data_IF_180299736373
#
_entry.id   IF_180299736373
#
_cell.length_a   1.000
_cell.length_b   1.000
_cell.length_c   1.000
_cell.angle_alpha   90.00
_cell.angle_beta   90.00
_cell.angle_gamma   90.00
#
_symmetry.space_group_name_H-M   'P 1'
#
loop_
_entity.id
_entity.type
_entity.pdbx_description
1 polymer ?
#
# COMPACT_ATOMS: atom_id res chain seq x y z
N UNK A 1 17.74 111.67 -29.05
CA UNK A 1 18.54 111.26 -28.14
C UNK A 1 17.39 110.65 -27.01
N UNK A 2 18.17 110.08 -26.29
CA UNK A 2 17.89 109.23 -25.36
C UNK A 2 17.41 109.88 -24.03
N UNK A 3 17.14 108.84 -22.95
CA UNK A 3 16.38 108.85 -21.37
C UNK A 3 15.35 108.91 -21.20
N UNK A 4 14.30 108.81 -20.15
CA UNK A 4 14.55 107.78 -19.33
C UNK A 4 13.73 107.82 -18.34
N UNK A 5 12.68 106.43 -18.31
CA UNK A 5 12.02 106.53 -16.90
C UNK A 5 12.38 106.91 -14.98
N UNK A 6 11.68 107.00 -14.67
CA UNK A 6 11.07 105.79 -13.74
C UNK A 6 9.65 106.02 -12.74
N UNK A 7 9.06 104.76 -13.17
CA UNK A 7 7.94 104.77 -11.85
C UNK A 7 8.07 104.56 -10.02
N UNK A 8 7.65 104.50 -9.63
CA UNK A 8 6.85 103.59 -8.34
C UNK A 8 6.57 104.45 -7.35
N UNK A 9 5.53 104.03 -6.53
CA UNK A 9 4.93 104.33 -5.53
C UNK A 9 3.00 103.90 -4.77
N UNK A 10 3.46 102.54 -4.28
CA UNK A 10 2.25 102.02 -3.68
C UNK A 10 1.29 102.27 -2.96
N UNK A 11 -0.02 101.90 -3.43
CA UNK A 11 -0.99 102.28 -1.92
C UNK A 11 -1.39 101.04 -1.52
N UNK A 12 -1.56 101.26 0.03
CA UNK A 12 -2.71 100.90 1.32
C UNK A 12 -3.27 99.70 0.50
N UNK A 13 -3.45 98.48 1.71
CA UNK A 13 -4.00 98.55 3.25
C UNK A 13 -5.68 98.37 3.11
N UNK A 14 -5.38 97.59 4.12
CA UNK A 14 -7.12 97.24 4.36
C UNK A 14 -7.36 96.47 3.84
N UNK A 15 -8.60 95.55 4.43
CA UNK A 15 -9.61 94.13 4.01
C UNK A 15 -9.65 92.85 4.88
N UNK A 16 -10.22 93.03 6.50
CA UNK A 16 -10.52 91.55 7.00
C UNK A 16 -12.03 91.47 5.89
N UNK A 17 -12.10 89.93 6.17
CA UNK A 17 -13.42 89.49 5.66
C UNK A 17 -13.60 88.19 6.67
N UNK A 18 -14.82 88.19 7.29
CA UNK A 18 -15.27 86.61 7.65
C UNK A 18 -16.26 86.03 6.74
N UNK A 19 -15.84 85.24 6.29
CA UNK A 19 -17.12 84.78 5.33
C UNK A 19 -17.30 83.57 5.27
N UNK A 20 -18.43 82.41 5.45
CA UNK A 20 -18.65 81.55 4.57
C UNK A 20 -18.43 80.15 5.23
N UNK A 21 -19.50 79.20 5.73
CA UNK A 21 -19.99 77.50 5.51
C UNK A 21 -19.23 77.29 3.99
N UNK A 22 -19.02 75.81 3.92
CA UNK A 22 -19.18 75.03 3.21
C UNK A 22 -18.81 73.94 3.13
N UNK A 23 -20.02 73.05 2.43
CA UNK A 23 -20.68 72.06 2.81
C UNK A 23 -19.46 70.52 3.12
N UNK A 24 -20.00 69.64 4.36
CA UNK A 24 -19.85 68.62 3.87
C UNK A 24 -18.81 67.58 3.23
N UNK A 25 -18.17 66.76 4.07
CA UNK A 25 -17.69 65.38 3.71
C UNK A 25 -17.46 64.73 5.03
N UNK A 26 -18.69 63.73 5.06
CA UNK A 26 -18.29 62.63 5.83
C UNK A 26 -17.57 61.35 5.42
N UNK A 27 -16.58 60.90 5.62
CA UNK A 27 -15.47 60.10 5.26
C UNK A 27 -16.13 58.55 6.65
N UNK A 28 -17.00 58.17 5.55
CA UNK A 28 -17.55 56.68 6.18
C UNK A 28 -15.92 55.85 5.79
N UNK A 29 -15.54 55.70 6.94
CA UNK A 29 -14.34 54.83 7.11
C UNK A 29 -14.53 53.48 6.88
N UNK A 30 -14.29 52.75 5.33
CA UNK A 30 -14.29 51.71 5.16
C UNK A 30 -13.54 50.54 5.72
N UNK A 31 -13.94 49.76 6.42
CA UNK A 31 -12.99 48.88 7.24
C UNK A 31 -12.62 48.05 6.43
N UNK A 32 -11.03 48.00 6.15
CA UNK A 32 -10.20 47.37 5.11
C UNK A 32 -9.71 46.12 5.20
N UNK A 33 -10.05 45.51 4.16
CA UNK A 33 -10.30 44.31 3.43
C UNK A 33 -8.62 43.65 3.79
N UNK A 34 -8.14 43.67 5.73
CA UNK A 34 -6.82 43.33 5.72
C UNK A 34 -6.91 41.49 6.26
N UNK A 35 -8.41 41.51 6.73
CA UNK A 35 -8.17 40.05 7.84
C UNK A 35 -8.23 38.72 6.79
N UNK A 36 -9.11 38.47 5.44
CA UNK A 36 -9.41 37.57 4.98
C UNK A 36 -8.65 36.52 4.40
N UNK A 37 -7.42 37.32 3.64
CA UNK A 37 -6.18 36.03 3.45
C UNK A 37 -6.00 34.83 4.66
N UNK A 38 -5.52 35.92 6.04
CA UNK A 38 -5.04 34.40 7.03
C UNK A 38 -6.45 33.72 7.49
N UNK A 39 -7.30 34.56 7.85
CA UNK A 39 -8.37 33.60 8.24
C UNK A 39 -8.73 32.57 7.26
N UNK A 40 -8.92 32.37 5.75
CA UNK A 40 -8.99 31.50 4.83
C UNK A 40 -7.52 30.68 4.84
N UNK A 41 -6.60 30.63 5.22
CA UNK A 41 -6.05 30.09 5.14
C UNK A 41 -5.43 28.75 6.98
N UNK A 42 -5.79 29.55 8.00
CA UNK A 42 -6.33 29.08 8.99
C UNK A 42 -7.38 28.15 9.14
N UNK A 43 -8.07 28.08 8.50
CA UNK A 43 -9.49 27.50 7.92
C UNK A 43 -9.01 26.08 7.34
N UNK A 44 -8.20 26.34 5.92
CA UNK A 44 -7.49 25.31 4.93
C UNK A 44 -6.62 24.65 5.86
N UNK A 45 -5.58 25.32 7.10
CA UNK A 45 -4.53 24.31 7.55
C UNK A 45 -5.16 23.38 8.50
N UNK A 46 -6.73 23.98 9.30
CA UNK A 46 -7.88 23.11 10.29
C UNK A 46 -7.84 21.87 9.21
N UNK A 47 -8.75 22.20 8.64
CA UNK A 47 -9.33 21.02 7.31
C UNK A 47 -8.68 20.28 7.00
N UNK A 48 -7.37 20.37 6.48
CA UNK A 48 -6.05 19.66 6.28
C UNK A 48 -5.58 19.00 7.48
N UNK A 49 -5.58 19.68 8.41
CA UNK A 49 -5.14 18.56 9.91
C UNK A 49 -6.00 17.87 10.27
N UNK A 50 -7.34 18.06 9.85
CA UNK A 50 -8.63 17.13 10.62
C UNK A 50 -8.24 16.14 9.62
N UNK A 51 -8.24 16.26 8.07
CA UNK A 51 -8.55 14.82 7.26
C UNK A 51 -6.86 14.40 7.52
N UNK A 52 -5.83 14.95 7.72
CA UNK A 52 -4.54 14.28 8.00
C UNK A 52 -5.17 13.32 9.10
N UNK A 53 -5.78 13.60 10.51
CA UNK A 53 -5.66 13.00 11.61
C UNK A 53 -6.73 12.05 11.33
N UNK A 54 -8.09 11.97 10.39
CA UNK A 54 -9.19 11.14 10.31
C UNK A 54 -7.91 9.74 9.62
N UNK A 55 -7.49 10.37 8.44
CA UNK A 55 -6.70 9.48 7.78
C UNK A 55 -5.87 8.25 8.17
N UNK A 56 -5.10 9.51 9.41
CA UNK A 56 -4.09 8.42 10.82
C UNK A 56 -4.83 7.60 11.30
N UNK A 57 -6.23 8.29 11.74
CA UNK A 57 -6.69 7.29 12.65
C UNK A 57 -6.98 5.77 11.85
N UNK A 58 -7.54 5.99 10.75
CA UNK A 58 -7.81 4.77 10.11
C UNK A 58 -6.93 4.01 9.66
N UNK A 59 -5.34 4.54 9.41
CA UNK A 59 -4.40 3.73 9.14
C UNK A 59 -4.04 2.86 10.58
N UNK A 60 -4.36 3.59 11.48
CA UNK A 60 -4.01 3.09 12.73
C UNK A 60 -5.33 1.77 12.82
N UNK A 61 -6.56 2.17 12.87
CA UNK A 61 -7.64 0.85 13.06
C UNK A 61 -7.61 -0.17 12.12
N UNK A 62 -7.26 -0.35 10.95
CA UNK A 62 -6.87 -1.12 9.85
C UNK A 62 -5.39 -1.96 10.60
N UNK A 63 -4.18 -1.13 10.61
CA UNK A 63 -3.15 -1.56 11.04
C UNK A 63 -3.46 -2.22 12.52
N UNK A 64 -4.31 -2.13 13.41
CA UNK A 64 -4.84 -2.80 14.51
C UNK A 64 -5.60 -3.83 13.70
N UNK A 65 -6.39 -3.79 13.01
CA UNK A 65 -7.22 -4.82 12.84
C UNK A 65 -6.19 -6.16 12.08
N UNK A 66 -5.38 -5.69 11.03
CA UNK A 66 -4.23 -6.87 10.70
C UNK A 66 -3.54 -7.86 11.70
N UNK A 67 -3.42 -6.67 12.39
CA UNK A 67 -2.05 -7.37 14.04
C UNK A 67 -2.87 -7.99 14.82
N UNK A 68 -4.33 -7.73 15.06
CA UNK A 68 -5.02 -9.21 15.91
C UNK A 68 -5.40 -10.07 15.34
N UNK A 69 -5.77 -9.99 13.98
CA UNK A 69 -5.91 -10.69 12.77
C UNK A 69 -5.17 -11.88 12.48
N UNK A 70 -3.54 -11.58 12.55
CA UNK A 70 -2.52 -12.19 12.37
C UNK A 70 -1.91 -12.49 13.56
N UNK A 71 -1.98 -12.20 14.60
CA UNK A 71 -1.35 -12.43 15.76
C UNK A 71 -0.93 -13.70 16.37
N UNK A 72 -0.12 -14.51 16.80
CA UNK A 72 -0.28 -16.21 16.72
C UNK A 72 0.09 -16.80 15.55
N UNK A 73 -0.23 -16.25 14.52
CA UNK A 73 -0.36 -16.71 12.86
C UNK A 73 1.05 -16.56 12.10
N UNK A 74 2.39 -16.06 13.01
CA UNK A 74 3.13 -15.19 11.59
C UNK A 74 4.49 -16.20 12.44
N UNK A 75 4.99 -16.82 11.20
CA UNK A 75 6.40 -17.27 11.70
C UNK A 75 7.77 -16.51 10.60
N UNK A 76 8.46 -16.38 11.47
CA UNK A 76 9.90 -15.75 9.97
C UNK A 76 10.35 -16.96 9.89
N UNK A 77 10.96 -16.75 8.38
CA UNK A 77 12.05 -17.83 7.73
C UNK A 77 12.88 -18.16 7.79
N UNK A 78 13.45 -19.27 8.23
CA UNK A 78 15.13 -19.76 8.33
C UNK A 78 15.16 -19.47 10.14
N UNK A 79 13.62 -19.27 11.10
CA UNK A 79 13.99 -19.04 12.68
C UNK A 79 13.40 -20.42 12.81
N UNK A 80 13.87 -21.14 14.04
CA UNK A 80 13.20 -22.08 14.78
C UNK A 80 11.96 -21.66 15.07
N UNK A 81 10.71 -21.67 14.97
CA UNK A 81 9.83 -21.75 15.59
C UNK A 81 10.27 -21.95 17.30
N UNK A 82 9.48 -21.28 18.26
CA UNK A 82 10.17 -21.32 19.68
C UNK A 82 9.77 -22.87 20.53
N UNK A 83 9.51 -22.89 21.48
CA UNK A 83 8.74 -24.38 22.35
C UNK A 83 7.81 -25.05 21.66
N UNK A 84 7.61 -24.63 20.38
CA UNK A 84 6.41 -24.97 19.41
C UNK A 84 6.80 -25.99 18.41
N UNK A 85 6.19 -26.51 17.65
CA UNK A 85 6.51 -27.29 15.97
C UNK A 85 5.96 -26.21 15.18
N UNK A 86 7.05 -26.62 14.34
CA UNK A 86 6.73 -25.81 13.03
C UNK A 86 5.45 -25.91 12.24
N UNK A 87 4.93 -24.93 12.01
CA UNK A 87 3.35 -24.79 11.19
C UNK A 87 3.51 -26.14 9.27
N UNK A 88 2.63 -26.98 9.55
CA UNK A 88 2.56 -27.49 8.57
C UNK A 88 1.49 -27.63 7.80
N UNK A 89 1.27 -27.11 6.38
CA UNK A 89 -0.40 -27.00 5.74
C UNK A 89 -0.13 -28.10 4.44
N UNK A 90 -0.97 -28.28 3.53
CA UNK A 90 -1.22 -29.11 2.78
C UNK A 90 -0.29 -28.37 1.71
N UNK A 91 -0.53 -26.79 1.60
CA UNK A 91 0.00 -26.27 0.86
C UNK A 91 0.46 -24.66 0.96
N UNK A 92 1.82 -24.06 0.27
CA UNK A 92 2.45 -23.08 0.63
C UNK A 92 1.57 -21.99 -0.64
N UNK A 93 1.52 -21.07 -0.22
CA UNK A 93 0.03 -19.84 -1.35
C UNK A 93 1.53 -18.47 -1.42
N UNK A 94 2.22 -18.59 -2.37
CA UNK A 94 3.42 -17.82 -2.58
C UNK A 94 3.29 -16.54 -3.44
N UNK A 95 2.83 -15.08 -2.62
CA UNK A 95 2.40 -14.11 -3.17
C UNK A 95 3.26 -13.53 -3.72
N UNK A 96 3.00 -12.54 -5.52
CA UNK A 96 4.12 -12.11 -6.29
C UNK A 96 4.47 -10.65 -5.72
N UNK A 97 5.70 -10.24 -6.02
CA UNK A 97 5.97 -9.21 -5.45
C UNK A 97 6.38 -8.27 -7.30
N UNK A 98 7.79 -8.76 -7.68
CA UNK A 98 8.09 -8.28 -9.03
C UNK A 98 8.52 -9.11 -10.28
N UNK A 99 8.61 -8.91 -11.26
CA UNK A 99 10.00 -9.27 -12.11
C UNK A 99 10.53 -8.19 -12.89
N UNK A 100 11.92 -8.44 -12.57
CA UNK A 100 12.74 -7.50 -13.72
C UNK A 100 12.82 -7.77 -15.19
N UNK A 101 13.90 -6.58 -15.63
CA UNK A 101 13.05 -6.29 -16.91
C UNK A 101 13.71 -7.25 -17.64
N UNK A 102 15.17 -8.31 -16.63
CA UNK A 102 15.50 -9.23 -17.88
C UNK A 102 15.07 -10.77 -17.64
N UNK A 103 13.44 -10.35 -16.91
CA UNK A 103 12.80 -11.81 -17.00
C UNK A 103 13.22 -12.29 -15.91
N UNK A 104 14.21 -12.22 -15.05
CA UNK A 104 14.05 -12.55 -13.42
C UNK A 104 13.53 -12.22 -12.31
N UNK A 105 13.15 -12.86 -11.24
CA UNK A 105 12.32 -12.76 -9.92
C UNK A 105 13.15 -11.46 -9.66
N UNK A 106 12.71 -10.38 -8.58
CA UNK A 106 13.36 -9.46 -8.39
C UNK A 106 13.82 -10.22 -6.85
N UNK A 107 14.85 -9.67 -6.01
CA UNK A 107 15.68 -10.17 -5.06
C UNK A 107 14.28 -10.17 -4.05
N UNK A 108 12.93 -9.80 -3.73
CA UNK A 108 12.16 -9.92 -2.86
C UNK A 108 11.29 -11.00 -3.55
N UNK A 109 11.06 -11.25 -4.79
CA UNK A 109 10.53 -12.34 -5.41
C UNK A 109 11.01 -13.41 -4.86
N UNK A 110 12.10 -13.57 -5.37
CA UNK A 110 13.30 -14.74 -5.26
C UNK A 110 13.48 -15.53 -3.75
N UNK A 111 13.75 -14.48 -2.91
CA UNK A 111 13.66 -14.76 -1.18
C UNK A 111 12.44 -15.53 -1.10
N UNK A 112 10.75 -15.06 -1.41
CA UNK A 112 10.05 -15.63 -1.33
C UNK A 112 9.55 -16.94 -1.65
N UNK A 113 10.55 -17.67 -3.01
CA UNK A 113 10.31 -18.38 -3.96
C UNK A 113 11.41 -19.37 -3.19
N UNK A 114 12.56 -18.42 -2.79
CA UNK A 114 13.51 -19.79 -2.00
C UNK A 114 12.77 -20.23 -0.57
N UNK A 115 11.81 -19.47 0.13
CA UNK A 115 11.30 -19.49 1.32
C UNK A 115 10.05 -21.13 1.10
N UNK A 116 9.53 -20.80 -0.16
CA UNK A 116 8.53 -22.30 -0.84
C UNK A 116 9.41 -23.09 -0.89
N UNK A 117 10.44 -22.95 -1.63
CA UNK A 117 11.05 -24.56 -1.97
C UNK A 117 11.79 -25.08 -0.78
N UNK A 118 12.19 -24.65 -0.19
CA UNK A 118 12.76 -24.65 1.50
C UNK A 118 11.34 -25.46 2.02
N UNK A 119 10.37 -24.66 2.55
CA UNK A 119 9.06 -25.52 2.64
C UNK A 119 8.51 -27.02 2.38
N UNK A 120 8.86 -26.86 0.85
CA UNK A 120 8.50 -28.03 0.27
C UNK A 120 9.40 -28.88 0.85
N UNK A 121 10.71 -29.18 0.41
CA UNK A 121 11.94 -29.50 0.74
C UNK A 121 11.82 -29.93 2.01
N UNK A 122 12.09 -29.30 3.09
CA UNK A 122 11.28 -29.71 4.53
C UNK A 122 10.31 -30.75 5.23
N UNK A 123 9.36 -30.71 3.81
CA UNK A 123 7.79 -31.62 3.90
C UNK A 123 7.00 -30.74 4.88
N UNK A 124 7.13 -29.74 4.95
CA UNK A 124 6.24 -28.32 5.72
C UNK A 124 4.88 -28.30 4.90
N UNK A 125 5.34 -28.49 3.49
CA UNK A 125 3.96 -28.42 2.23
C UNK A 125 3.95 -29.86 1.32
N UNK A 126 2.99 -29.97 0.84
CA UNK A 126 3.16 -30.84 -0.09
C UNK A 126 2.66 -30.60 -1.48
N UNK A 127 2.00 -29.16 -1.37
CA UNK A 127 2.05 -28.27 -3.13
C UNK A 127 2.75 -26.82 -2.68
N UNK A 128 2.97 -25.95 -3.65
CA UNK A 128 3.02 -24.88 -4.07
C UNK A 128 1.89 -24.16 -4.75
N UNK A 129 1.37 -23.30 -4.69
CA UNK A 129 0.77 -22.15 -5.64
C UNK A 129 1.47 -20.68 -5.73
N UNK A 130 1.85 -20.48 -6.74
CA UNK A 130 2.19 -19.30 -7.02
C UNK A 130 0.92 -18.41 -7.76
N UNK A 131 0.80 -17.03 -7.18
CA UNK A 131 0.01 -16.22 -7.44
C UNK A 131 0.17 -14.84 -7.79
N UNK A 132 0.12 -14.56 -8.76
CA UNK A 132 1.09 -13.07 -9.65
C UNK A 132 -0.14 -12.56 -10.47
N UNK A 133 0.44 -11.65 -11.31
CA UNK A 133 -0.42 -10.63 -12.39
C UNK A 133 0.68 -11.14 -14.10
N UNK A 134 -0.71 -11.37 -14.51
CA UNK A 134 -0.36 -11.47 -16.17
C UNK A 134 -0.73 -10.44 -17.35
N UNK A 135 -1.38 -9.66 -16.72
CA UNK A 135 -2.55 -9.12 -17.69
C UNK A 135 -1.94 -7.81 -18.68
N UNK A 136 -0.75 -7.48 -18.32
CA UNK A 136 0.15 -6.80 -19.29
C UNK A 136 0.78 -7.96 -20.03
N UNK A 137 0.73 -7.98 -21.50
CA UNK A 137 1.28 -8.13 -22.71
C UNK A 137 2.78 -8.27 -22.31
N UNK A 138 3.57 -9.39 -22.56
CA UNK A 138 5.12 -9.60 -22.14
C UNK A 138 5.15 -9.58 -20.52
N UNK A 139 4.63 -9.22 -19.59
CA UNK A 139 4.65 -9.22 -17.84
C UNK A 139 3.57 -11.21 -17.40
N UNK A 140 4.67 -12.31 -17.09
CA UNK A 140 4.18 -13.36 -16.89
C UNK A 140 4.98 -13.61 -15.53
N UNK A 141 4.57 -12.94 -14.41
CA UNK A 141 4.99 -12.99 -12.81
C UNK A 141 5.17 -14.83 -12.94
N UNK A 142 3.49 -15.43 -12.29
CA UNK A 142 3.46 -16.74 -12.48
C UNK A 142 4.40 -17.76 -13.31
N UNK A 143 4.57 -17.67 -14.68
CA UNK A 143 5.64 -18.39 -15.14
C UNK A 143 7.03 -18.07 -15.26
N UNK A 144 7.56 -16.82 -14.63
CA UNK A 144 8.86 -16.82 -13.49
C UNK A 144 9.01 -17.64 -12.37
N UNK A 145 7.52 -17.37 -11.85
CA UNK A 145 7.65 -17.92 -10.13
C UNK A 145 7.61 -19.64 -10.13
N UNK A 146 6.88 -20.37 -11.26
CA UNK A 146 6.59 -21.73 -11.74
C UNK A 146 8.50 -21.95 -12.30
N UNK A 147 9.27 -21.09 -13.39
CA UNK A 147 10.49 -21.53 -13.78
C UNK A 147 11.86 -21.89 -12.84
N UNK A 148 11.04 -20.17 -11.99
CA UNK A 148 12.33 -20.68 -10.90
C UNK A 148 12.18 -21.73 -9.73
N UNK A 149 11.28 -22.03 -9.51
CA UNK A 149 10.90 -23.29 -8.62
C UNK A 149 11.59 -24.38 -9.47
N UNK A 150 11.38 -24.67 -10.09
CA UNK A 150 11.67 -25.89 -11.16
C UNK A 150 13.56 -25.75 -11.04
N UNK A 151 13.79 -24.46 -11.27
CA UNK A 151 15.25 -24.43 -11.29
C UNK A 151 16.21 -24.84 -9.69
N UNK A 152 15.53 -24.11 -8.47
CA UNK A 152 15.70 -24.91 -7.36
C UNK A 152 15.10 -26.42 -7.19
N UNK A 153 14.85 -27.02 -7.84
CA UNK A 153 14.81 -28.72 -8.14
C UNK A 153 13.40 -28.87 -7.53
N UNK A 154 12.53 -28.53 -7.62
CA UNK A 154 10.77 -28.58 -7.13
C UNK A 154 10.12 -28.87 -8.32
N UNK A 155 9.87 -30.44 -7.95
CA UNK A 155 9.15 -31.26 -9.29
C UNK A 155 7.61 -30.39 -9.90
N UNK A 156 7.32 -30.62 -10.88
CA UNK A 156 6.60 -29.76 -11.90
C UNK A 156 5.14 -29.92 -11.24
N UNK A 157 5.15 -31.04 -11.28
CA UNK A 157 3.77 -31.41 -10.92
C UNK A 157 3.28 -31.32 -8.94
N UNK A 158 3.96 -30.86 -8.31
CA UNK A 158 3.89 -30.11 -6.65
C UNK A 158 3.92 -28.42 -6.96
N UNK A 159 3.81 -27.69 -8.55
CA UNK A 159 3.62 -26.23 -8.58
C UNK A 159 2.11 -26.01 -9.31
N UNK A 160 1.30 -25.71 -8.21
CA UNK A 160 -0.13 -24.78 -9.01
C UNK A 160 0.06 -23.38 -9.28
N UNK A 161 -0.42 -22.99 -10.30
CA UNK A 161 0.01 -21.28 -11.22
C UNK A 161 -1.33 -20.53 -11.01
N UNK A 162 -1.38 -19.63 -10.52
CA UNK A 162 -2.35 -18.65 -10.12
C UNK A 162 -2.64 -17.05 -11.36
N UNK A 163 -2.82 -17.25 -12.14
CA UNK A 163 -2.04 -15.95 -13.38
C UNK A 163 -3.49 -14.47 -12.86
N UNK A 164 -4.18 -15.06 -12.22
CA UNK A 164 -5.27 -13.72 -11.58
C UNK A 164 -4.68 -12.85 -10.32
N UNK A 165 -3.48 -13.22 -9.82
CA UNK A 165 -3.20 -12.65 -8.12
C UNK A 165 -3.18 -11.57 -8.74
N UNK A 166 -4.16 -10.34 -8.74
CA UNK A 166 -3.61 -9.04 -9.54
C UNK A 166 -3.17 -8.49 -7.51
N UNK A 167 -3.62 -8.55 -6.72
CA UNK A 167 -3.55 -7.93 -5.85
C UNK A 167 -3.67 -9.06 -4.01
N UNK A 168 -3.05 -9.19 -3.45
CA UNK A 168 -3.45 -10.19 -1.82
C UNK A 168 -4.73 -10.17 -1.81
N UNK A 169 -5.65 -9.73 -1.97
CA UNK A 169 -7.11 -10.19 -1.51
C UNK A 169 -7.63 -10.73 -2.64
N UNK A 170 -6.98 -10.28 -4.31
CA UNK A 170 -7.38 -11.53 -5.22
C UNK A 170 -6.93 -12.89 -5.19
N UNK A 171 -5.74 -13.09 -4.90
CA UNK A 171 -4.81 -14.09 -4.50
C UNK A 171 -5.78 -14.71 -3.12
N UNK A 172 -5.96 -14.29 -2.47
CA UNK A 172 -6.68 -15.26 -0.90
C UNK A 172 -7.86 -15.39 -1.51
N UNK A 173 -9.14 -14.65 -2.09
CA UNK A 173 -9.85 -15.25 -2.77
C UNK A 173 -9.63 -16.09 -3.98
N UNK A 174 -9.33 -16.00 -4.52
CA UNK A 174 -9.05 -17.03 -5.39
C UNK A 174 -8.34 -18.26 -5.08
N UNK A 175 -7.54 -18.10 -4.10
CA UNK A 175 -6.83 -19.43 -3.10
C UNK A 175 -8.25 -20.45 -2.53
N UNK A 176 -9.23 -19.43 -1.98
CA UNK A 176 -10.53 -20.07 -1.88
C UNK A 176 -11.29 -20.93 -2.80
N UNK A 177 -11.75 -19.89 -3.81
CA UNK A 177 -13.06 -20.02 -4.40
C UNK A 177 -12.80 -20.75 -5.77
N UNK A 178 -11.44 -20.97 -5.91
CA UNK A 178 -11.12 -21.33 -7.76
C UNK A 178 -10.19 -22.62 -7.01
N UNK A 179 -9.18 -22.77 -6.23
CA UNK A 179 -8.05 -23.89 -5.98
C UNK A 179 -8.80 -24.64 -4.65
N UNK A 180 -9.83 -24.43 -3.73
CA UNK A 180 -10.49 -25.13 -3.21
C UNK A 180 -9.51 -25.03 -1.84
N UNK A 181 -8.95 -24.21 -1.72
CA UNK A 181 -7.42 -24.09 -0.34
C UNK A 181 -8.62 -23.33 0.68
N UNK A 182 -8.20 -24.76 2.03
CA UNK A 182 -8.91 -24.05 3.19
C UNK A 182 -7.67 -23.44 4.58
N UNK A 183 -6.47 -24.73 4.33
CA UNK A 183 -5.66 -24.50 4.84
C UNK A 183 -4.03 -24.20 4.16
N UNK A 184 -3.27 -23.47 4.66
CA UNK A 184 -2.03 -23.14 3.86
C UNK A 184 -1.10 -22.38 4.62
N UNK A 185 0.28 -22.39 4.02
CA UNK A 185 1.65 -21.14 4.92
C UNK A 185 1.08 -20.37 3.83
N UNK A 186 1.18 -19.08 4.00
CA UNK A 186 1.36 -17.56 3.23
C UNK A 186 2.78 -17.19 3.11
N UNK A 187 3.28 -17.06 2.20
CA UNK A 187 4.44 -17.04 1.85
C UNK A 187 4.49 -15.94 1.25
N UNK A 188 5.26 -14.79 1.94
CA UNK A 188 5.74 -13.48 1.55
C UNK A 188 6.95 -12.69 2.52
N UNK A 189 6.79 -11.54 2.56
CA UNK A 189 7.78 -10.28 3.69
C UNK A 189 7.30 -10.01 4.86
N UNK A 190 8.52 -9.73 5.36
CA UNK A 190 7.62 -9.45 7.34
C UNK A 190 7.14 -8.32 7.15
N UNK A 191 6.84 -7.22 6.55
CA UNK A 191 6.54 -6.18 6.64
C UNK A 191 4.89 -5.97 6.35
N UNK A 192 4.95 -7.12 5.39
CA UNK A 192 3.56 -7.56 4.65
C UNK A 192 2.50 -8.59 5.18
N UNK A 193 3.53 -9.12 5.50
CA UNK A 193 2.27 -10.85 6.32
C UNK A 193 1.53 -10.26 7.20
N UNK A 194 1.49 -8.92 8.06
CA UNK A 194 0.30 -9.09 9.07
C UNK A 194 -0.93 -9.00 8.48
N UNK A 195 -0.83 -7.88 7.06
CA UNK A 195 -2.19 -7.60 6.56
C UNK A 195 -2.18 -8.95 5.67
N UNK A 196 -1.41 -10.05 5.20
CA UNK A 196 -2.22 -11.02 4.10
C UNK A 196 -2.60 -11.94 4.70
N UNK A 197 -1.77 -12.28 5.91
CA UNK A 197 -2.33 -13.12 6.65
C UNK A 197 -4.17 -12.98 6.84
N UNK A 198 -4.47 -11.33 7.55
CA UNK A 198 -5.55 -10.80 8.10
C UNK A 198 -6.47 -11.08 6.55
N UNK A 199 -6.16 -10.91 5.52
CA UNK A 199 -7.00 -10.48 4.22
C UNK A 199 -7.17 -12.19 3.97
N UNK A 200 -6.11 -13.27 4.12
CA UNK A 200 -6.71 -14.48 3.81
C UNK A 200 -7.76 -15.20 4.69
N UNK A 201 -7.16 -14.64 6.40
CA UNK A 201 -8.37 -15.23 7.15
C UNK A 201 -10.01 -15.08 7.39
N UNK A 202 -10.02 -13.38 6.72
CA UNK A 202 -10.78 -13.36 6.53
C UNK A 202 -11.57 -13.25 5.39
N UNK A 203 -11.29 -13.95 4.46
CA UNK A 203 -12.23 -14.61 3.29
C UNK A 203 -11.86 -15.84 3.48
N UNK A 204 -11.73 -16.34 4.52
CA UNK A 204 -11.88 -17.82 4.81
C UNK A 204 -10.86 -19.06 4.52
N UNK A 205 -9.66 -18.51 4.31
CA UNK A 205 -8.10 -19.64 3.97
C UNK A 205 -7.72 -19.40 5.72
N UNK A 206 -7.51 -20.58 6.09
CA UNK A 206 -6.85 -20.50 7.56
C UNK A 206 -5.45 -20.43 7.38
N UNK A 207 -4.37 -19.34 7.28
CA UNK A 207 -3.30 -19.54 6.93
C UNK A 207 -2.09 -19.57 8.29
N UNK A 208 -1.07 -19.92 8.56
CA UNK A 208 -0.06 -19.38 9.33
C UNK A 208 0.78 -18.63 7.96
N UNK A 209 1.38 -17.06 8.49
CA UNK A 209 2.27 -16.31 7.28
C UNK A 209 3.47 -17.02 7.71
N UNK A 210 4.60 -17.13 6.60
CA UNK A 210 5.57 -17.39 6.49
C UNK A 210 6.31 -16.26 5.98
N UNK A 211 6.95 -15.11 6.76
CA UNK A 211 7.64 -13.80 6.69
C UNK A 211 9.11 -13.84 6.43
N UNK A 212 9.46 -13.55 4.96
CA UNK A 212 10.93 -13.70 4.66
C UNK A 212 11.38 -12.13 5.31
N UNK A 213 12.03 -12.21 5.96
CA UNK A 213 13.03 -10.77 6.73
C UNK A 213 14.34 -10.40 5.91
N UNK A 214 14.88 -11.31 4.98
CA UNK A 214 15.95 -10.59 4.55
C UNK A 214 15.66 -9.80 3.54
N UNK A 215 14.63 -9.36 3.26
CA UNK A 215 14.75 -7.61 2.49
C UNK A 215 14.67 -7.03 3.31
N UNK A 216 15.08 -6.89 4.75
CA UNK A 216 15.91 -5.69 5.70
C UNK A 216 17.29 -5.40 5.04
N UNK A 217 17.92 -6.44 3.80
CA UNK A 217 18.92 -5.68 3.49
C UNK A 217 18.70 -4.47 2.53
N UNK A 218 17.41 -4.34 1.85
CA UNK A 218 17.60 -2.99 1.61
C UNK A 218 16.57 -1.69 2.07
N UNK A 219 17.11 -1.60 2.82
CA UNK A 219 16.57 -0.52 3.85
C UNK A 219 15.93 0.26 3.20
N UNK A 220 16.18 0.43 2.35
CA UNK A 220 15.37 2.33 1.60
C UNK A 220 13.62 1.56 1.22
N UNK A 221 14.07 0.40 0.47
CA UNK A 221 12.81 -0.28 -0.34
C UNK A 221 12.29 -0.87 0.79
N UNK A 222 12.54 -0.94 1.79
CA UNK A 222 11.66 -1.53 3.36
C UNK A 222 11.20 -0.65 3.38
N UNK A 223 11.91 0.38 4.03
CA UNK A 223 10.86 2.05 4.47
C UNK A 223 10.02 2.40 3.02
N UNK A 224 10.14 2.43 2.04
CA UNK A 224 9.34 2.86 1.03
C UNK A 224 7.82 1.68 1.34
N UNK A 225 8.10 0.45 1.25
CA UNK A 225 6.96 -0.27 1.70
C UNK A 225 6.34 -0.32 2.88
N UNK A 226 6.99 -0.48 4.03
CA UNK A 226 6.63 -0.13 5.42
C UNK A 226 5.75 0.77 5.51
N UNK A 227 5.50 1.96 4.62
CA UNK A 227 4.83 3.26 4.48
C UNK A 227 3.41 2.97 3.74
N UNK A 228 4.07 2.24 2.10
CA UNK A 228 3.12 2.07 1.57
C UNK A 228 1.91 0.79 2.38
N UNK A 229 2.87 -0.30 3.27
CA UNK A 229 1.03 -1.01 4.14
C UNK A 229 -0.01 0.06 5.07
N UNK A 230 0.43 0.94 4.75
CA UNK A 230 -0.72 1.79 5.57
C UNK A 230 -1.74 2.16 4.70
N UNK A 231 -1.16 2.57 3.98
CA UNK A 231 -2.51 3.14 2.65
C UNK A 231 -3.22 1.44 2.53
N UNK A 232 -2.39 0.39 1.80
CA UNK A 232 -2.80 -0.82 1.52
C UNK A 232 -3.28 -1.37 2.80
N UNK A 233 -3.57 -1.09 3.98
CA UNK A 233 -4.45 -2.12 5.09
C UNK A 233 -5.70 -1.47 5.01
N UNK A 234 -5.89 0.23 4.65
CA UNK A 234 -6.48 0.77 4.50
C UNK A 234 -7.43 0.23 3.59
N UNK A 235 -6.99 0.07 2.26
CA UNK A 235 -7.37 -0.94 0.94
C UNK A 235 -8.26 -1.84 1.54
N UNK A 236 -7.26 -2.90 2.17
CA UNK A 236 -7.58 -4.41 2.69
C UNK A 236 -9.01 -4.45 3.54
N UNK A 237 -9.14 -3.50 3.90
CA UNK A 237 -10.39 -3.29 5.28
C UNK A 237 -11.60 -3.54 4.38
N UNK A 238 -11.58 -2.37 3.22
CA UNK A 238 -12.44 -1.68 2.17
C UNK A 238 -12.51 -3.07 1.18
N UNK A 239 -11.86 -3.84 0.68
CA UNK A 239 -12.08 -4.92 -0.18
C UNK A 239 -12.53 -5.66 0.98
N UNK A 240 -12.28 -6.33 2.12
CA UNK A 240 -12.67 -7.20 2.93
C UNK A 240 -14.69 -7.34 3.16
N UNK A 241 -14.63 -5.69 3.47
CA UNK A 241 -15.96 -5.24 4.05
C UNK A 241 -16.97 -5.38 2.86
N UNK A 242 -16.33 -4.93 1.88
CA UNK A 242 -17.27 -5.02 0.45
C UNK A 242 -17.11 -5.76 -0.21
N UNK A 243 -16.37 -6.94 -0.10
CA UNK A 243 -16.31 -8.20 -0.39
C UNK A 243 -16.27 -8.49 -2.60
N UNK A 244 -15.39 -7.35 -2.68
CA UNK A 244 -15.09 -7.26 -4.28
C UNK A 244 -15.00 -8.12 -4.99
N UNK A 245 -15.47 -8.96 -5.62
CA UNK A 245 -14.95 -10.05 -6.43
C UNK A 245 -13.62 -9.85 -7.49
N UNK A 246 -13.24 -10.67 -7.08
CA UNK A 246 -11.27 -10.84 -8.31
C UNK A 246 -12.14 -10.83 -9.38
N UNK A 247 -11.05 -11.18 -10.69
CA UNK A 247 -11.41 -12.14 -11.81
C UNK A 247 -11.81 -13.56 -10.97
N UNK A 248 -12.53 -13.96 -11.51
CA UNK A 248 -13.16 -15.75 -11.35
C UNK A 248 -12.87 -16.34 -12.33
N UNK A 249 -12.11 -17.74 -12.10
CA UNK A 249 -12.46 -18.29 -13.58
C UNK A 249 -13.26 -19.85 -13.13
N UNK A 250 -12.71 -20.54 -13.98
CA UNK A 250 -13.93 -22.20 -13.56
C UNK A 250 -12.47 -22.70 -12.18
N UNK A 251 -13.18 -23.71 -11.66
CA UNK A 251 -12.72 -24.13 -10.39
C UNK A 251 -11.37 -25.23 -11.02
N UNK A 252 -10.18 -24.71 -10.35
CA UNK A 252 -9.31 -25.41 -10.70
C UNK A 252 -8.32 -26.81 -9.71
N UNK A 253 -8.26 -27.86 -10.02
CA UNK A 253 -7.80 -29.17 -9.66
C UNK A 253 -6.50 -29.12 -9.27
N UNK A 254 -5.23 -28.30 -9.87
CA UNK A 254 -4.00 -28.02 -10.05
C UNK A 254 -3.26 -28.35 -8.52
N UNK A 255 -3.90 -27.98 -7.33
CA UNK A 255 -3.34 -27.73 -6.27
C UNK A 255 -3.82 -28.58 -5.54
N UNK A 256 -4.76 -29.74 -5.71
CA UNK A 256 -5.04 -30.92 -5.59
C UNK A 256 -4.33 -31.76 -5.93
N UNK A 257 -4.39 -32.20 -7.44
CA UNK A 257 -3.54 -33.02 -7.78
C UNK A 257 -2.11 -32.95 -7.29
N UNK A 258 -1.72 -31.90 -7.12
CA UNK A 258 0.00 -31.42 -6.97
C UNK A 258 -0.07 -32.08 -5.62
N UNK A 259 -1.28 -32.03 -4.15
CA UNK A 259 -0.99 -32.21 -3.39
C UNK A 259 -0.78 -34.17 -2.95
N UNK A 260 -1.71 -34.61 -4.18
CA UNK A 260 -1.79 -35.86 -4.39
C UNK A 260 -0.56 -36.48 -4.53
N UNK A 261 0.09 -36.21 -5.72
CA UNK A 261 1.19 -36.50 -6.76
C UNK A 261 2.05 -36.58 -5.64
N UNK A 262 2.46 -35.63 -4.71
CA UNK A 262 3.35 -35.49 -3.81
C UNK A 262 3.57 -36.68 -2.56
N UNK A 263 2.66 -36.78 -2.04
CA UNK A 263 2.33 -37.84 -1.10
C UNK A 263 2.16 -39.18 -1.52
N UNK A 264 2.07 -39.32 -2.84
CA UNK A 264 2.15 -40.19 -3.83
C UNK A 264 4.03 -41.05 -3.77
N UNK A 265 4.99 -39.39 -4.04
CA UNK A 265 5.99 -39.82 -4.69
C UNK A 265 7.10 -39.64 -3.55
N UNK A 266 6.44 -39.06 -2.30
CA UNK A 266 7.70 -38.25 -1.25
C UNK A 266 7.42 -39.59 -0.46
N UNK A 267 8.16 -40.86 -0.93
CA UNK A 267 8.62 -41.76 0.11
C UNK A 267 10.26 -41.91 1.05
#
# INVERSE_FOLDING_TARGET
MTEGEPRGGASQGAGAVAGCEDDGVSTARRPGAAGRPRALLRSLVRISAAVMGTVALLAAGASIWAWTVSAGHIETAGERPGDGEASRAPVAIVLGAAVDADGQPSPWLAHRLDTAAELYTSGRVEAILVSGDNRRAGYDEPTVMRRYLLSQGIPDQAIAVDYAGFDTYDTCVRARRIFGIERALLVTQDFHEPRAVAICRAVGVDVDGVGDSRAHSDRIGWTVSWVRERAAAIKAVVDVVSRRDPTLGRQETSVKEAVAWTREHRR
#
